data_IF_593945145106
#
_entry.id   IF_593945145106
#
_cell.length_a   1.000
_cell.length_b   1.000
_cell.length_c   1.000
_cell.angle_alpha   90.00
_cell.angle_beta   90.00
_cell.angle_gamma   90.00
#
_symmetry.space_group_name_H-M   'P 1'
#
loop_
_entity.id
_entity.type
_entity.pdbx_description
1 polymer ?
#
# COMPACT_ATOMS: atom_id res chain seq x y z
N UNK A 1 18.76 -13.56 11.75
CA UNK A 1 17.27 -13.02 10.54
C UNK A 1 15.81 -13.09 10.90
N UNK A 2 15.39 -11.50 10.43
CA UNK A 2 14.39 -10.80 11.30
C UNK A 2 12.75 -11.48 9.88
N UNK A 3 12.07 -12.54 10.72
CA UNK A 3 11.17 -13.24 9.62
C UNK A 3 9.88 -12.25 9.35
N UNK A 4 9.78 -12.37 8.46
CA UNK A 4 8.28 -10.95 7.42
C UNK A 4 7.22 -12.30 7.48
N UNK A 5 6.42 -12.41 7.98
CA UNK A 5 5.23 -13.22 7.89
C UNK A 5 3.71 -12.37 7.33
N UNK A 6 3.37 -13.12 6.49
CA UNK A 6 1.91 -12.40 5.83
C UNK A 6 0.47 -13.31 6.56
N UNK A 7 -0.20 -12.38 7.10
CA UNK A 7 -1.35 -13.08 7.60
C UNK A 7 -2.82 -12.77 7.64
N UNK A 8 -4.14 -12.74 7.63
CA UNK A 8 -4.99 -12.56 7.55
C UNK A 8 -5.17 -11.35 8.38
N UNK A 9 -6.29 -10.54 8.37
CA UNK A 9 -6.01 -9.51 9.21
C UNK A 9 -7.83 -9.49 10.31
N UNK A 10 -7.27 -8.99 11.04
CA UNK A 10 -8.29 -8.93 12.65
C UNK A 10 -8.40 -7.63 12.63
N UNK A 11 -10.22 -7.39 12.99
CA UNK A 11 -9.98 -5.89 13.61
C UNK A 11 -9.57 -5.56 14.36
N UNK A 12 -8.54 -5.86 15.20
CA UNK A 12 -7.58 -5.30 16.12
C UNK A 12 -6.70 -4.58 15.07
N UNK A 13 -6.54 -4.80 13.86
CA UNK A 13 -5.68 -4.41 12.77
C UNK A 13 -5.68 -2.97 12.36
N UNK A 14 -7.07 -2.66 12.72
CA UNK A 14 -7.57 -1.17 11.87
C UNK A 14 -6.64 -0.25 12.22
N UNK A 15 -6.35 -0.02 13.73
CA UNK A 15 -5.48 1.41 13.76
C UNK A 15 -3.95 1.08 13.33
N UNK A 16 -3.51 0.02 12.74
CA UNK A 16 -2.12 -0.39 12.29
C UNK A 16 -2.23 0.20 10.73
N UNK A 17 -2.98 -0.48 10.34
CA UNK A 17 -3.32 -0.17 8.86
C UNK A 17 -3.64 1.79 8.21
N UNK A 18 -4.76 1.78 9.47
CA UNK A 18 -4.72 3.14 9.49
C UNK A 18 -3.64 4.25 9.22
N UNK A 19 -2.98 3.91 10.51
CA UNK A 19 -1.33 4.85 10.07
C UNK A 19 -0.14 4.11 8.74
N UNK A 20 -0.15 3.19 8.69
CA UNK A 20 0.12 2.84 7.57
C UNK A 20 -0.35 3.58 5.99
N UNK A 21 -2.13 3.60 5.63
CA UNK A 21 -2.44 4.38 4.88
C UNK A 21 -1.95 5.37 5.14
N UNK A 22 -2.22 6.42 6.80
CA UNK A 22 -1.92 7.56 5.78
C UNK A 22 -0.35 8.09 5.79
N UNK A 23 0.39 7.28 6.54
CA UNK A 23 1.97 7.69 5.54
C UNK A 23 1.54 7.74 4.05
N UNK A 24 0.90 6.84 3.87
CA UNK A 24 0.96 6.65 2.06
C UNK A 24 0.16 8.01 1.43
N UNK A 25 -0.80 8.58 2.15
CA UNK A 25 -1.55 9.78 1.88
C UNK A 25 -0.21 10.87 1.93
N UNK A 26 -0.08 11.28 2.72
CA UNK A 26 1.43 12.25 2.94
C UNK A 26 2.12 11.66 2.09
N UNK A 27 2.87 11.21 2.04
CA UNK A 27 3.68 10.78 0.81
C UNK A 27 3.34 10.74 -0.64
N UNK A 28 2.01 11.15 -0.78
CA UNK A 28 1.88 11.63 -2.19
C UNK A 28 1.79 10.63 -3.17
N UNK A 29 2.31 9.28 -2.98
CA UNK A 29 2.68 8.34 -4.07
C UNK A 29 1.88 7.45 -4.65
N UNK A 30 0.32 7.10 -4.02
CA UNK A 30 -0.18 6.18 -4.04
C UNK A 30 -1.60 6.39 -4.07
N UNK A 31 -2.12 7.28 -3.22
CA UNK A 31 -3.43 7.66 -3.24
C UNK A 31 -3.78 9.40 -3.52
N UNK A 32 -4.84 9.35 -4.37
CA UNK A 32 -4.95 11.04 -4.50
C UNK A 32 -6.26 11.19 -2.74
N UNK A 33 -6.29 10.65 -2.15
CA UNK A 33 -7.02 11.07 -0.84
C UNK A 33 -5.93 11.75 -0.04
N UNK A 34 -6.20 13.04 0.51
CA UNK A 34 -5.88 13.96 1.16
C UNK A 34 -5.79 14.25 2.41
N UNK A 35 -6.81 13.28 2.86
CA UNK A 35 -7.72 13.53 4.56
C UNK A 35 -6.72 12.27 5.27
N UNK A 36 -6.32 11.80 5.91
CA UNK A 36 -6.15 10.91 7.22
C UNK A 36 -6.85 9.65 7.30
N UNK A 37 -6.89 8.37 7.10
CA UNK A 37 -7.98 7.64 7.89
C UNK A 37 -7.77 7.31 8.74
N UNK A 38 -8.87 7.11 9.81
CA UNK A 38 -8.77 6.69 11.06
C UNK A 38 -9.21 5.25 11.57
N UNK A 39 -9.16 4.30 12.57
CA UNK A 39 -9.71 3.26 12.22
C UNK A 39 -10.76 2.94 12.12
N UNK A 40 -12.05 4.30 12.36
CA UNK A 40 -13.07 3.50 12.47
C UNK A 40 -13.53 3.33 10.88
N UNK A 41 -12.61 4.31 9.65
CA UNK A 41 -12.69 4.19 8.36
C UNK A 41 -12.34 3.09 7.99
N UNK A 42 -11.39 2.16 8.69
CA UNK A 42 -10.57 1.33 8.02
C UNK A 42 -11.61 -0.24 8.23
N UNK A 43 -12.24 0.31 9.94
CA UNK A 43 -13.29 -1.10 10.05
C UNK A 43 -14.49 -1.22 9.04
N UNK A 44 -14.78 0.16 8.31
CA UNK A 44 -15.75 -0.38 7.14
C UNK A 44 -15.57 -1.68 6.23
N UNK A 45 -13.89 -1.23 5.88
CA UNK A 45 -13.43 -2.35 5.05
C UNK A 45 -13.48 -3.68 4.97
N UNK A 46 -13.91 -4.12 6.37
CA UNK A 46 -14.14 -5.44 6.70
C UNK A 46 -15.45 -6.17 6.76
N UNK A 47 -16.10 -5.76 5.02
CA UNK A 47 -17.14 -6.54 4.71
C UNK A 47 -17.72 -7.67 4.45
N UNK A 48 -16.35 -8.47 4.29
CA UNK A 48 -16.69 -9.69 4.19
C UNK A 48 -16.23 -10.32 2.82
N UNK A 49 -16.89 -9.45 1.90
CA UNK A 49 -16.06 -9.64 0.53
C UNK A 49 -14.81 -9.21 0.25
N UNK A 50 -14.74 -8.32 0.54
CA UNK A 50 -13.23 -7.75 -0.37
C UNK A 50 -12.25 -8.21 0.93
N UNK A 51 -11.13 -9.63 0.39
CA UNK A 51 -9.59 -9.36 1.53
C UNK A 51 -8.57 -8.93 1.66
N UNK A 52 -8.55 -8.73 3.22
CA UNK A 52 -7.47 -7.87 3.55
C UNK A 52 -6.51 -8.47 4.10
N UNK A 53 -5.20 -8.50 3.74
CA UNK A 53 -3.93 -9.27 4.48
C UNK A 53 -2.69 -8.18 5.27
N UNK A 54 -2.31 -8.50 6.39
CA UNK A 54 -1.30 -7.45 6.73
C UNK A 54 -0.03 -8.60 7.36
N UNK A 55 1.40 -7.74 6.97
CA UNK A 55 2.52 -8.11 7.33
C UNK A 55 2.68 -7.92 8.24
N UNK A 56 3.94 -8.74 9.15
CA UNK A 56 4.36 -8.82 10.27
C UNK A 56 5.61 -9.18 10.53
N UNK A 57 6.39 -8.43 10.82
CA UNK A 57 7.78 -8.15 11.19
C UNK A 57 8.08 -7.87 12.73
N UNK A 58 8.65 -9.19 13.49
CA UNK A 58 8.66 -9.00 15.61
C UNK A 58 7.16 -8.24 15.55
N UNK A 59 6.33 -9.04 15.49
CA UNK A 59 4.81 -9.11 15.99
C UNK A 59 3.95 -7.22 15.54
N UNK A 60 5.07 -6.60 14.96
CA UNK A 60 4.51 -5.83 14.67
C UNK A 60 3.73 -5.33 12.82
N UNK A 61 2.71 -4.85 12.94
CA UNK A 61 2.11 -5.17 11.06
C UNK A 61 3.32 -3.97 10.43
N UNK A 62 3.49 -4.11 9.74
CA UNK A 62 4.67 -3.07 8.83
C UNK A 62 4.13 -2.89 7.36
N UNK A 63 3.52 -3.91 6.88
CA UNK A 63 2.30 -3.85 5.37
C UNK A 63 1.29 -4.03 5.44
N UNK A 64 0.68 -3.92 4.61
CA UNK A 64 -0.87 -4.38 4.36
C UNK A 64 -1.06 -4.34 2.83
N UNK A 65 -2.06 -5.33 2.45
CA UNK A 65 -2.47 -5.30 1.10
C UNK A 65 -3.75 -5.28 0.65
N UNK A 66 -5.15 -4.81 -0.04
CA UNK A 66 -6.40 -5.17 0.18
C UNK A 66 -7.03 -5.02 -0.98
N UNK A 67 -8.35 -5.43 -1.52
CA UNK A 67 -8.98 -5.35 -2.45
C UNK A 67 -10.00 -4.29 -2.04
N UNK A 68 -10.62 -4.19 -3.42
CA UNK A 68 -11.87 -2.86 -3.26
C UNK A 68 -12.64 -3.68 -4.71
N UNK A 69 -13.87 -2.95 -4.54
CA UNK A 69 -14.76 -3.48 -6.13
C UNK A 69 -13.97 -2.12 -7.31
N UNK A 70 -13.47 -3.22 -7.91
CA UNK A 70 -13.25 -2.27 -9.66
C UNK A 70 -14.09 -1.33 -10.11
N UNK A 71 -14.91 -1.59 -10.63
CA UNK A 71 -16.45 -0.97 -10.91
C UNK A 71 -17.57 -1.35 -10.41
N UNK A 72 -18.65 -0.53 -10.57
CA UNK A 72 -20.26 -1.32 -10.08
C UNK A 72 -20.96 -2.28 -10.88
N UNK A 73 -20.24 -1.87 -12.19
CA UNK A 73 -21.27 -2.62 -13.57
C UNK A 73 -20.90 -4.06 -13.57
N UNK A 74 -22.47 -4.78 -13.42
CA UNK A 74 -22.31 -6.68 -13.14
C UNK A 74 -21.00 -7.21 -13.97
N UNK A 75 -20.70 -6.57 -15.14
CA UNK A 75 -19.73 -7.10 -15.73
C UNK A 75 -18.59 -7.27 -15.60
N UNK A 76 -18.17 -6.38 -14.74
CA UNK A 76 -17.33 -6.16 -13.49
C UNK A 76 -17.01 -7.48 -12.22
N UNK A 77 -17.84 -7.77 -12.16
CA UNK A 77 -18.32 -8.68 -10.88
C UNK A 77 -17.06 -9.60 -10.43
N UNK A 78 -16.40 -10.09 -11.37
CA UNK A 78 -15.00 -11.05 -11.05
C UNK A 78 -14.06 -10.28 -11.22
N UNK A 79 -13.55 -9.03 -11.02
CA UNK A 79 -12.96 -7.72 -10.99
C UNK A 79 -12.35 -7.07 -9.64
N UNK A 80 -11.69 -7.81 -8.87
CA UNK A 80 -11.07 -6.31 -8.14
C UNK A 80 -10.04 -5.36 -8.01
N UNK A 81 -10.52 -4.12 -7.59
CA UNK A 81 -8.92 -3.57 -7.65
C UNK A 81 -8.06 -3.88 -6.25
N UNK A 82 -6.90 -3.85 -5.99
CA UNK A 82 -5.74 -4.13 -5.21
C UNK A 82 -4.96 -3.14 -5.02
N UNK A 83 -4.74 -2.90 -3.52
CA UNK A 83 -3.30 -1.51 -3.24
C UNK A 83 -2.70 -2.39 -1.93
N UNK A 84 -1.42 -1.39 -2.03
CA UNK A 84 -0.60 -2.45 -1.20
C UNK A 84 0.38 -1.04 -0.57
N UNK A 85 0.36 -0.99 0.93
CA UNK A 85 1.32 -0.22 1.32
C UNK A 85 1.97 -0.64 2.46
N UNK A 86 3.48 0.05 2.58
CA UNK A 86 4.18 -0.67 3.05
C UNK A 86 4.61 0.38 4.19
N UNK A 87 5.24 0.49 5.59
CA UNK A 87 5.53 1.13 6.13
C UNK A 87 6.88 1.92 5.86
N UNK A 88 6.80 3.45 5.78
CA UNK A 88 7.80 4.30 5.19
C UNK A 88 9.33 3.80 5.47
N UNK A 89 9.89 2.79 7.06
CA UNK A 89 11.28 2.77 8.02
C UNK A 89 11.89 1.68 6.54
N UNK A 90 10.78 0.53 6.33
CA UNK A 90 10.61 -0.99 6.39
C UNK A 90 10.91 -0.94 5.24
N UNK A 91 10.32 -0.29 3.47
CA UNK A 91 10.24 -0.03 2.25
C UNK A 91 11.24 -1.16 1.65
N UNK A 92 11.74 -1.76 0.64
CA UNK A 92 12.81 -2.27 0.25
C UNK A 92 12.99 -4.06 0.99
N UNK A 93 12.60 -4.10 1.54
CA UNK A 93 12.76 -5.38 2.47
C UNK A 93 12.17 -6.70 2.17
N UNK A 94 11.42 -6.49 1.54
CA UNK A 94 10.15 -7.52 0.71
C UNK A 94 9.12 -7.47 1.30
N UNK A 95 8.34 -7.08 2.10
CA UNK A 95 7.38 -6.49 2.64
C UNK A 95 6.06 -6.54 1.70
N UNK A 96 6.23 -5.87 0.88
CA UNK A 96 5.31 -5.52 0.23
C UNK A 96 4.83 -6.60 -1.01
N UNK A 97 6.11 -7.41 -1.50
CA UNK A 97 5.88 -8.78 -1.95
C UNK A 97 5.11 -9.99 -1.26
N UNK A 98 5.81 -10.07 0.44
CA UNK A 98 5.04 -10.76 0.89
C UNK A 98 3.26 -10.42 1.23
N UNK A 99 3.11 -9.30 1.36
CA UNK A 99 1.58 -8.43 1.04
C UNK A 99 0.73 -9.24 -0.34
N UNK A 100 1.32 -8.71 -0.93
CA UNK A 100 1.15 -9.28 -2.87
C UNK A 100 0.88 -10.97 -2.36
N UNK A 101 1.88 -11.54 -2.46
CA UNK A 101 1.63 -12.76 -2.43
C UNK A 101 0.59 -13.17 -1.77
N UNK A 102 0.66 -12.95 -0.63
CA UNK A 102 -0.32 -13.86 0.18
C UNK A 102 -2.20 -13.04 0.14
N UNK A 103 -2.43 -12.03 -0.43
CA UNK A 103 -3.86 -11.48 -1.27
C UNK A 103 -3.67 -11.75 -2.17
N UNK A 104 -3.42 -12.42 -3.22
CA UNK A 104 -3.88 -13.29 -4.41
C UNK A 104 -4.66 -14.03 -4.04
N UNK A 105 -3.94 -15.44 -3.27
CA UNK A 105 -4.67 -16.48 -2.89
C UNK A 105 -6.64 -16.40 -2.06
N UNK A 106 -6.00 -15.37 -1.44
CA UNK A 106 -7.06 -14.67 -0.60
C UNK A 106 -8.21 -14.22 -1.51
N UNK A 107 -7.77 -13.22 -2.26
CA UNK A 107 -8.62 -12.27 -3.69
C UNK A 107 -9.39 -13.89 -4.47
N UNK A 108 -8.54 -14.98 -4.97
CA UNK A 108 -9.46 -16.09 -5.68
C UNK A 108 -10.49 -16.96 -4.83
N UNK A 109 -10.00 -17.18 -3.32
CA UNK A 109 -11.09 -17.70 -2.66
C UNK A 109 -12.38 -16.96 -2.46
N UNK A 110 -11.99 -15.61 -2.48
CA UNK A 110 -13.13 -14.72 -2.45
C UNK A 110 -13.93 -14.41 -4.04
N UNK A 111 -13.44 -14.85 -4.94
CA UNK A 111 -14.28 -15.48 -6.12
C UNK A 111 -13.66 -14.31 -7.00
N UNK A 112 -12.61 -13.82 -6.66
CA UNK A 112 -11.88 -12.59 -8.04
C UNK A 112 -11.04 -13.15 -8.84
N UNK A 113 -11.27 -13.21 -10.44
CA UNK A 113 -10.60 -13.99 -10.99
C UNK A 113 -9.70 -13.08 -11.91
N UNK A 114 -9.93 -12.41 -12.04
CA UNK A 114 -9.34 -10.66 -12.44
C UNK A 114 -8.74 -9.90 -11.51
N UNK A 115 -7.68 -9.43 -11.51
CA UNK A 115 -7.18 -7.95 -10.69
C UNK A 115 -6.80 -7.10 -11.44
N UNK A 116 -7.42 -5.61 -11.01
CA UNK A 116 -6.79 -4.37 -11.43
C UNK A 116 -5.73 -4.03 -11.13
N UNK A 117 -4.66 -3.46 -10.85
CA UNK A 117 -3.59 -3.10 -10.08
C UNK A 117 -3.76 -1.66 -9.99
N UNK A 118 -4.06 -1.26 -8.81
CA UNK A 118 -4.30 0.33 -8.13
C UNK A 118 -3.13 1.01 -8.25
N UNK A 119 -1.94 0.97 -7.88
CA UNK A 119 -0.58 1.22 -8.11
C UNK A 119 0.18 0.93 -6.74
N UNK A 120 1.00 0.58 -7.09
CA UNK A 120 2.83 0.24 -6.34
C UNK A 120 2.89 1.58 -5.97
N UNK A 121 3.37 2.19 -4.96
CA UNK A 121 4.74 3.58 -4.92
C UNK A 121 5.53 2.71 -4.80
N UNK A 122 6.36 3.21 -6.02
CA UNK A 122 7.35 2.97 -5.98
C UNK A 122 8.32 4.07 -5.99
N UNK A 123 8.79 4.83 -4.99
CA UNK A 123 9.47 5.73 -4.37
C UNK A 123 10.34 5.82 -5.60
N UNK A 124 10.29 7.02 -6.08
CA UNK A 124 11.29 7.75 -6.88
C UNK A 124 12.13 8.46 -6.21
N UNK A 125 13.45 7.61 -5.99
CA UNK A 125 14.81 7.90 -5.53
C UNK A 125 14.70 9.64 -5.64
N UNK A 126 14.67 10.81 -5.07
CA UNK A 126 14.87 11.50 -5.14
C UNK A 126 16.35 12.20 -5.18
N UNK A 127 16.78 12.67 -5.91
CA UNK A 127 18.15 12.78 -6.28
C UNK A 127 18.66 13.69 -5.46
N UNK A 128 19.85 13.41 -4.38
CA UNK A 128 20.09 14.84 -3.54
C UNK A 128 19.66 16.39 -4.40
N UNK A 129 19.51 16.94 -3.71
CA UNK A 129 19.28 18.24 -3.41
C UNK A 129 20.75 18.62 -4.47
N UNK A 130 20.93 19.25 -5.68
CA UNK A 130 21.67 19.56 -6.32
C UNK A 130 22.21 20.78 -5.42
N UNK A 131 23.65 20.98 -5.15
CA UNK A 131 24.28 21.44 -4.52
C UNK A 131 24.37 22.78 -6.04
N UNK A 132 23.97 23.86 -5.55
CA UNK A 132 23.76 25.02 -6.39
C UNK A 132 25.32 25.49 -6.15
N UNK A 133 26.63 25.19 -6.92
CA UNK A 133 27.74 25.59 -6.76
C UNK A 133 27.41 26.89 -8.49
N UNK A 134 27.63 28.05 -7.41
CA UNK A 134 27.72 29.26 -8.50
C UNK A 134 29.08 28.83 -8.74
N UNK A 135 29.58 28.73 -9.88
CA UNK A 135 30.49 29.28 -10.42
C UNK A 135 30.19 30.42 -11.52
N UNK A 136 30.80 31.74 -10.85
CA UNK A 136 30.82 32.78 -11.22
C UNK A 136 31.59 32.98 -12.88
N UNK A 137 31.38 33.09 -13.64
CA UNK A 137 31.98 32.84 -14.63
C UNK A 137 31.80 33.83 -15.94
N UNK A 138 31.65 35.05 -15.95
CA UNK A 138 31.90 35.84 -17.10
C UNK A 138 32.92 36.23 -17.86
N UNK A 139 32.16 36.08 -19.20
CA UNK A 139 33.24 37.22 -20.17
C UNK A 139 32.26 36.81 -21.82
N UNK A 140 31.52 37.99 -22.31
CA UNK A 140 31.59 38.32 -23.65
C UNK A 140 33.06 38.53 -24.05
N UNK A 141 32.93 37.43 -25.33
CA UNK A 141 33.57 38.47 -26.61
C UNK A 141 33.12 37.56 -27.51
#
# INVERSE_FOLDING_TARGET
>A
MTNITARPTTLADAPFIAHIYTQGIEDRGSTFETRPRTAEDILSWFDGQHPIVVVERDEQVIAFASTSTYRPRDCYAGIAEFSVYVQREIRGTGAGKAAVDALIPAARAAGYWKRALTRLSRERRQPPPARLTWLSGSRHL
#
